data_IF_929267180254
#
_entry.id   IF_929267180254
#
_cell.length_a   1.000
_cell.length_b   1.000
_cell.length_c   1.000
_cell.angle_alpha   90.00
_cell.angle_beta   90.00
_cell.angle_gamma   90.00
#
_symmetry.space_group_name_H-M   'P 1'
#
loop_
_entity.id
_entity.type
_entity.pdbx_description
1 polymer ?
#
# COMPACT_ATOMS: atom_id res chain seq x y z
N UNK A 1 -26.44 0.38 -8.67
CA UNK A 1 -25.15 0.16 -8.49
C UNK A 1 -24.33 1.10 -9.30
N UNK A 2 -25.66 2.30 -10.34
CA UNK A 2 -24.99 3.30 -10.67
C UNK A 2 -24.60 4.62 -10.29
N UNK A 3 -25.12 4.76 -9.16
CA UNK A 3 -24.55 6.12 -7.82
C UNK A 3 -24.08 5.96 -6.78
N UNK A 4 -23.43 4.20 -6.79
CA UNK A 4 -22.28 4.32 -5.73
C UNK A 4 -20.84 4.69 -6.20
N UNK A 5 -20.00 4.83 -5.66
CA UNK A 5 -18.76 5.38 -5.56
C UNK A 5 -18.07 4.49 -4.82
N UNK A 6 -17.13 3.54 -4.92
CA UNK A 6 -16.03 3.01 -4.45
C UNK A 6 -14.37 3.44 -4.44
N UNK A 7 -14.54 3.30 -3.20
CA UNK A 7 -12.73 3.42 -3.49
C UNK A 7 -12.20 1.72 -2.99
N UNK A 8 -11.45 1.35 -4.25
CA UNK A 8 -10.90 0.16 -4.66
C UNK A 8 -9.27 0.48 -3.90
N UNK A 9 -8.88 -0.19 -2.70
CA UNK A 9 -7.95 -0.24 -1.90
C UNK A 9 -6.86 -1.02 -2.08
N UNK A 10 -5.74 -1.31 -2.85
CA UNK A 10 -4.16 -1.79 -2.92
C UNK A 10 -3.48 -1.88 -2.04
N UNK A 11 -2.70 -2.93 -0.90
CA UNK A 11 -2.11 -2.47 0.13
C UNK A 11 -1.20 -3.73 -0.37
N UNK A 12 0.37 -3.20 -0.31
CA UNK A 12 1.56 -4.02 -0.19
C UNK A 12 2.21 -4.20 1.11
N UNK A 13 2.91 -5.35 1.41
CA UNK A 13 2.90 -5.12 2.89
C UNK A 13 4.37 -6.04 3.13
N UNK A 14 5.24 -6.00 3.83
CA UNK A 14 6.52 -6.70 4.23
C UNK A 14 6.50 -7.86 4.65
N UNK A 15 5.04 -8.55 5.01
CA UNK A 15 4.70 -10.05 5.17
C UNK A 15 3.66 -10.12 5.43
N UNK A 16 2.90 -11.47 4.84
CA UNK A 16 1.01 -11.75 4.83
C UNK A 16 0.65 -11.38 6.55
N UNK A 17 1.20 -11.37 7.90
CA UNK A 17 0.88 -12.41 8.59
C UNK A 17 1.02 -10.76 9.58
N UNK A 18 0.72 -9.91 10.03
CA UNK A 18 0.32 -8.61 11.00
C UNK A 18 0.96 -9.17 12.30
N UNK A 19 0.32 -10.56 13.30
CA UNK A 19 0.97 -10.68 14.59
C UNK A 19 2.30 -11.35 14.44
N UNK A 20 2.82 -11.52 13.48
CA UNK A 20 3.79 -11.72 13.03
C UNK A 20 4.98 -10.39 12.61
N UNK A 21 4.65 -9.25 12.71
CA UNK A 21 5.15 -7.92 12.35
C UNK A 21 5.56 -7.39 10.95
N UNK A 22 4.27 -8.03 10.02
CA UNK A 22 4.03 -7.57 9.16
C UNK A 22 3.09 -6.30 9.05
N UNK A 23 3.99 -5.83 8.28
CA UNK A 23 3.45 -3.93 8.02
C UNK A 23 3.05 -3.43 6.21
N UNK A 24 2.77 -2.27 6.20
CA UNK A 24 2.51 -2.19 5.24
C UNK A 24 3.41 -0.98 4.81
N UNK A 25 4.04 -1.28 3.48
CA UNK A 25 4.49 -0.58 2.59
C UNK A 25 4.56 0.26 1.43
N UNK A 26 2.91 -0.06 1.22
CA UNK A 26 2.29 0.54 0.10
C UNK A 26 0.86 0.68 0.49
N UNK A 27 0.54 1.87 0.14
CA UNK A 27 -1.24 1.97 0.01
C UNK A 27 -1.18 2.69 -1.77
N UNK A 28 -2.38 2.08 -2.63
CA UNK A 28 -2.94 3.07 -3.69
C UNK A 28 -4.54 2.38 -3.52
N UNK A 29 -5.05 3.57 -4.00
CA UNK A 29 -6.31 3.70 -3.95
C UNK A 29 -7.08 4.30 -5.37
N UNK A 30 -7.98 3.88 -6.07
CA UNK A 30 -8.57 4.16 -7.13
C UNK A 30 -10.56 4.37 -6.61
N UNK A 31 -11.07 5.69 -7.09
CA UNK A 31 -12.19 5.58 -7.04
C UNK A 31 -12.51 4.68 -8.03
N UNK A 32 -13.69 4.33 -7.87
CA UNK A 32 -14.28 3.54 -9.06
C UNK A 32 -16.11 4.01 -9.21
N UNK A 33 -16.54 4.66 -10.13
CA UNK A 33 -17.41 4.44 -10.27
C UNK A 33 -18.17 4.80 -11.85
N UNK A 34 -19.36 3.71 -11.79
CA UNK A 34 -19.65 2.88 -13.01
C UNK A 34 -18.89 2.29 -13.83
N UNK A 35 -17.90 2.63 -15.31
CA UNK A 35 -17.09 2.41 -15.66
C UNK A 35 -16.30 2.80 -15.56
N UNK A 36 -16.14 4.19 -15.01
CA UNK A 36 -14.58 4.79 -14.88
C UNK A 36 -13.67 4.91 -13.38
N UNK A 37 -12.09 4.40 -13.93
CA UNK A 37 -11.63 4.52 -12.86
C UNK A 37 -10.94 5.70 -12.64
N UNK A 38 -10.69 6.30 -11.56
CA UNK A 38 -9.12 7.19 -11.33
C UNK A 38 -8.26 7.45 -10.14
N UNK A 39 -7.19 7.03 -10.55
CA UNK A 39 -6.31 7.47 -9.29
C UNK A 39 -7.09 8.81 -8.46
N UNK A 40 -6.67 7.87 -7.06
CA UNK A 40 -7.48 9.09 -5.63
C UNK A 40 -5.95 9.77 -4.76
N UNK A 41 -5.27 8.23 -4.55
CA UNK A 41 -4.17 8.14 -4.06
C UNK A 41 -3.05 7.07 -4.28
N UNK A 42 -1.87 7.68 -4.23
CA UNK A 42 -0.67 6.14 -3.79
C UNK A 42 0.66 7.10 -3.15
N UNK A 43 0.67 6.09 -2.54
CA UNK A 43 2.28 6.73 -1.55
C UNK A 43 2.60 5.14 -1.27
N UNK A 44 4.10 5.24 -0.88
CA UNK A 44 5.23 4.30 -0.64
C UNK A 44 5.06 4.43 1.08
N UNK A 45 5.46 4.02 2.04
CA UNK A 45 4.99 4.01 3.33
C UNK A 45 6.62 3.14 4.34
N UNK A 46 6.57 4.02 4.86
CA UNK A 46 8.01 3.56 5.62
C UNK A 46 7.38 2.20 6.50
N UNK A 47 7.77 1.02 6.81
CA UNK A 47 6.91 0.00 7.25
C UNK A 47 7.82 0.29 8.91
N UNK A 48 8.85 1.01 9.28
CA UNK A 48 9.90 0.95 10.26
C UNK A 48 10.07 -0.34 10.80
N UNK A 49 10.35 -1.20 9.84
CA UNK A 49 10.88 -2.78 9.96
C UNK A 49 11.06 -3.14 8.88
N UNK A 50 11.46 -4.61 9.05
CA UNK A 50 12.52 -4.84 7.91
C UNK A 50 11.39 -5.52 6.40
N UNK A 51 12.05 -5.22 5.28
CA UNK A 51 11.39 -5.80 4.35
C UNK A 51 11.67 -7.49 3.56
N UNK A 52 10.71 -8.30 3.89
CA UNK A 52 11.32 -9.75 3.81
C UNK A 52 11.93 -9.76 2.15
N UNK A 53 12.92 -10.51 1.87
CA UNK A 53 13.36 -11.23 0.66
C UNK A 53 12.06 -11.41 -0.03
N UNK A 54 11.29 -12.13 0.19
CA UNK A 54 10.04 -12.56 -0.75
C UNK A 54 9.40 -11.39 -1.08
N UNK A 55 8.77 -10.51 -0.06
CA UNK A 55 7.79 -9.32 -0.41
C UNK A 55 8.70 -8.47 -1.20
N UNK A 56 9.43 -8.15 -1.04
CA UNK A 56 10.78 -7.15 -2.19
C UNK A 56 10.50 -7.85 -3.48
N UNK A 57 10.96 -9.03 -3.45
CA UNK A 57 10.70 -10.26 -4.64
C UNK A 57 8.85 -10.35 -5.65
N UNK A 58 8.30 -10.24 -4.89
CA UNK A 58 7.13 -10.31 -5.23
C UNK A 58 6.55 -8.86 -5.37
N UNK A 59 6.82 -7.86 -4.76
CA UNK A 59 5.79 -6.27 -5.06
C UNK A 59 7.19 -5.54 -5.67
N UNK A 60 8.17 -6.07 -5.87
CA UNK A 60 9.37 -5.04 -6.40
C UNK A 60 9.90 -3.44 -5.51
N UNK A 61 8.98 -3.79 -4.53
CA UNK A 61 9.34 -2.65 -3.12
C UNK A 61 10.54 -3.41 -2.26
N UNK A 62 11.42 -2.50 -2.72
CA UNK A 62 12.76 -2.55 -2.41
C UNK A 62 13.30 -1.50 -1.41
N UNK A 63 14.20 -1.96 0.41
CA UNK A 63 14.23 -1.28 1.36
C UNK A 63 15.20 0.05 1.00
N UNK A 64 15.57 0.16 -0.51
CA UNK A 64 16.04 1.80 -1.14
C UNK A 64 14.63 2.52 -1.40
N UNK A 65 13.76 1.53 -2.20
CA UNK A 65 12.64 2.79 -2.42
C UNK A 65 12.20 3.50 -1.40
N UNK A 66 11.76 2.77 -0.54
CA UNK A 66 11.00 2.79 1.11
C UNK A 66 11.76 4.47 1.91
N UNK A 67 13.06 4.69 1.18
CA UNK A 67 13.36 6.02 2.22
C UNK A 67 12.91 7.40 1.83
N UNK A 68 12.63 7.83 2.90
CA UNK A 68 12.24 8.74 3.04
C UNK A 68 10.49 8.62 2.91
N UNK A 69 9.61 7.67 2.69
CA UNK A 69 8.39 7.37 2.68
C UNK A 69 8.09 7.89 3.84
N UNK A 70 6.47 8.27 4.10
CA UNK A 70 5.96 9.09 5.25
C UNK A 70 5.75 7.23 6.08
N UNK A 71 5.85 7.23 7.35
CA UNK A 71 5.23 6.26 8.53
C UNK A 71 4.09 6.05 8.15
N UNK A 72 3.43 5.17 8.32
CA UNK A 72 1.82 4.67 7.91
C UNK A 72 1.07 5.77 9.05
N UNK A 73 1.18 6.33 10.51
CA UNK A 73 0.85 6.89 11.24
C UNK A 73 1.10 8.63 10.61
N UNK A 74 1.84 9.00 9.74
CA UNK A 74 1.75 9.97 9.14
C UNK A 74 0.61 10.27 7.92
N UNK A 75 -0.37 9.55 7.63
CA UNK A 75 -0.94 9.49 6.60
C UNK A 75 -2.41 8.63 6.69
N UNK A 76 -2.69 8.24 8.70
CA UNK A 76 -3.86 7.74 8.93
C UNK A 76 -4.71 8.94 9.11
#
# INVERSE_FOLDING_TARGET
>A
MDACRFAVVDVETTGRHPGRGGRIMEIAVVEVQRRAVRPAFETLVDPQGPVSPFAAQLTGITRAALRGAPTFARIA
#
